data_IF_908820744852
#
_entry.id   IF_908820744852
#
_cell.length_a   1.000
_cell.length_b   1.000
_cell.length_c   1.000
_cell.angle_alpha   90.00
_cell.angle_beta   90.00
_cell.angle_gamma   90.00
#
_symmetry.space_group_name_H-M   'P 1'
#
loop_
_entity.id
_entity.type
_entity.pdbx_description
1 polymer ?
#
# COMPACT_ATOMS: atom_id res chain seq x y z
N UNK A 1 -0.75 -3.88 -2.72
CA UNK A 1 -1.25 -3.68 -3.81
C UNK A 1 -0.26 -2.85 -5.05
N UNK A 2 1.11 -2.38 -4.77
CA UNK A 2 2.02 -1.84 -5.25
C UNK A 2 2.79 -3.01 -6.82
N UNK A 3 2.53 -4.24 -6.38
CA UNK A 3 2.92 -4.87 -7.76
C UNK A 3 1.61 -4.91 -9.05
N UNK A 4 0.35 -4.70 -8.81
CA UNK A 4 -0.50 -4.47 -8.97
C UNK A 4 -0.56 -3.13 -9.62
N UNK A 5 0.27 -1.89 -9.25
CA UNK A 5 0.24 -1.02 -10.22
C UNK A 5 1.57 -1.03 -11.03
N UNK A 6 2.28 -1.18 -10.74
CA UNK A 6 3.80 -2.10 -11.49
C UNK A 6 3.07 -2.55 -12.57
N UNK A 7 2.54 -3.56 -12.47
CA UNK A 7 1.96 -4.77 -13.45
C UNK A 7 1.02 -3.30 -14.81
N UNK A 8 0.27 -2.73 -14.03
CA UNK A 8 -0.84 -1.88 -14.98
C UNK A 8 -0.12 -0.86 -15.54
N UNK A 9 0.93 -0.49 -14.85
CA UNK A 9 2.03 0.77 -15.48
C UNK A 9 2.52 0.12 -16.55
N UNK A 10 3.23 -1.11 -16.93
CA UNK A 10 3.90 -1.94 -17.61
C UNK A 10 2.97 -2.40 -18.85
N UNK A 11 1.98 -2.97 -18.46
CA UNK A 11 0.22 -3.26 -19.50
C UNK A 11 0.36 -2.13 -20.38
N UNK A 12 0.11 -0.92 -19.57
CA UNK A 12 -0.24 -0.04 -20.24
C UNK A 12 0.51 0.87 -21.32
N UNK A 13 1.91 0.43 -21.16
CA UNK A 13 2.87 0.22 -22.03
C UNK A 13 3.02 -0.83 -23.70
N UNK A 14 2.49 -0.35 -24.28
CA UNK A 14 2.87 -1.33 -25.36
C UNK A 14 4.67 -1.21 -25.50
N UNK A 15 5.06 -2.52 -26.00
CA UNK A 15 6.41 -2.76 -26.33
C UNK A 15 6.48 -1.74 -26.83
N UNK A 16 7.45 -0.37 -26.60
CA UNK A 16 8.43 0.66 -27.37
C UNK A 16 9.50 -0.65 -27.59
N UNK A 17 8.54 -1.47 -29.57
CA UNK A 17 9.67 -1.84 -30.24
C UNK A 17 11.16 -0.86 -30.28
N UNK A 18 12.27 -1.46 -29.51
CA UNK A 18 13.40 -1.01 -29.73
C UNK A 18 13.36 -1.22 -32.06
N UNK A 19 13.52 -0.06 -32.18
CA UNK A 19 13.96 -0.46 -34.29
C UNK A 19 14.99 -0.96 -34.33
N UNK A 20 14.81 -2.10 -34.75
CA UNK A 20 16.17 -3.04 -35.11
C UNK A 20 16.52 -2.29 -36.27
N UNK A 21 17.82 -1.32 -35.67
CA UNK A 21 18.68 -0.73 -37.09
C UNK A 21 19.97 -1.07 -36.68
N UNK A 22 20.96 -2.09 -37.04
CA UNK A 22 22.32 -1.60 -37.01
C UNK A 22 22.48 -0.33 -38.30
N UNK A 23 22.73 0.68 -37.81
CA UNK A 23 23.68 1.39 -38.67
C UNK A 23 24.55 2.05 -37.60
N UNK A 24 25.78 1.78 -37.53
CA UNK A 24 27.19 2.68 -36.46
C UNK A 24 27.07 4.08 -36.87
N UNK A 25 26.30 4.65 -35.77
CA UNK A 25 26.48 6.45 -35.82
C UNK A 25 27.19 6.60 -34.82
N UNK A 26 28.35 7.47 -34.79
CA UNK A 26 29.67 7.42 -34.18
C UNK A 26 29.59 8.54 -32.97
N UNK A 27 27.97 9.38 -33.25
CA UNK A 27 27.91 10.62 -32.54
C UNK A 27 26.78 10.28 -31.27
N UNK A 28 26.24 9.05 -30.93
CA UNK A 28 25.58 9.11 -29.80
C UNK A 28 25.84 8.29 -28.46
N UNK A 29 25.88 9.38 -27.62
CA UNK A 29 26.63 9.60 -26.45
C UNK A 29 25.71 8.45 -25.66
N UNK A 30 26.30 7.77 -25.30
CA UNK A 30 26.19 5.89 -25.00
C UNK A 30 25.86 6.28 -23.47
N UNK A 31 25.69 7.33 -22.64
CA UNK A 31 25.14 7.71 -21.42
C UNK A 31 23.57 8.50 -21.72
N UNK A 32 22.70 7.64 -22.52
CA UNK A 32 21.54 7.44 -22.60
C UNK A 32 20.63 7.14 -20.91
N UNK A 33 21.25 7.37 -20.10
CA UNK A 33 20.11 6.90 -18.98
C UNK A 33 18.98 7.64 -18.98
N UNK A 34 18.04 6.96 -19.25
CA UNK A 34 16.75 7.89 -19.16
C UNK A 34 16.39 8.46 -18.00
N UNK A 35 16.23 9.74 -17.93
CA UNK A 35 15.92 10.23 -16.86
C UNK A 35 15.63 9.43 -15.76
N UNK A 36 16.31 8.94 -14.67
CA UNK A 36 15.79 8.41 -13.67
C UNK A 36 14.46 9.03 -12.76
N UNK A 37 14.51 10.38 -12.71
CA UNK A 37 13.27 11.15 -12.53
C UNK A 37 11.73 11.28 -13.04
N UNK A 38 12.07 10.55 -14.37
CA UNK A 38 10.69 10.29 -14.78
C UNK A 38 10.35 8.77 -14.45
N UNK A 39 10.32 8.36 -14.06
CA UNK A 39 10.33 7.02 -13.16
C UNK A 39 9.53 7.20 -12.32
N UNK A 40 10.25 7.44 -11.20
CA UNK A 40 9.64 7.99 -9.81
C UNK A 40 8.45 9.35 -9.65
N UNK A 41 8.31 10.20 -10.58
CA UNK A 41 6.93 10.63 -10.58
C UNK A 41 6.29 10.00 -11.23
N UNK A 42 6.31 9.59 -12.63
CA UNK A 42 5.38 8.77 -12.97
C UNK A 42 4.42 7.55 -12.40
N UNK A 43 5.71 6.56 -11.43
CA UNK A 43 5.22 5.77 -10.54
C UNK A 43 4.42 6.40 -9.61
N UNK A 44 4.78 7.49 -8.73
CA UNK A 44 4.43 8.11 -7.67
C UNK A 44 2.34 8.40 -8.54
N UNK A 45 2.48 8.96 -9.67
CA UNK A 45 1.22 9.51 -9.85
C UNK A 45 0.27 8.07 -10.52
N UNK A 46 0.88 7.32 -10.78
CA UNK A 46 0.11 6.39 -11.39
C UNK A 46 -0.16 5.15 -10.40
N UNK A 47 0.44 4.85 -9.12
CA UNK A 47 0.33 4.55 -7.60
C UNK A 47 -0.79 5.35 -7.15
N UNK A 48 -0.86 6.80 -6.97
CA UNK A 48 -1.66 7.46 -6.32
C UNK A 48 -3.22 6.83 -7.47
N UNK A 49 -3.39 7.12 -8.31
CA UNK A 49 -4.41 7.49 -9.22
C UNK A 49 -4.68 5.85 -8.73
N UNK A 50 -4.25 4.77 -9.17
CA UNK A 50 -4.86 3.62 -8.57
C UNK A 50 -5.30 3.42 -7.67
N UNK A 51 -4.44 4.23 -6.43
CA UNK A 51 -5.51 3.91 -4.93
C UNK A 51 -6.22 4.55 -4.73
N UNK A 52 -6.41 5.98 -5.19
CA UNK A 52 -7.77 6.62 -4.95
C UNK A 52 -8.84 5.94 -6.71
N UNK A 53 -8.66 5.29 -7.42
CA UNK A 53 -9.20 4.82 -8.44
C UNK A 53 -9.76 3.38 -7.40
N UNK A 54 -9.47 2.90 -6.62
CA UNK A 54 -9.97 2.08 -5.85
C UNK A 54 -10.79 2.49 -4.53
N UNK A 55 -10.48 3.83 -3.84
CA UNK A 55 -11.85 4.28 -3.20
C UNK A 55 -13.11 5.15 -4.01
N UNK A 56 -12.80 5.10 -5.66
CA UNK A 56 -13.84 5.66 -6.31
C UNK A 56 -14.78 4.43 -6.34
N UNK A 57 -14.58 3.00 -7.16
CA UNK A 57 -14.83 2.11 -7.60
C UNK A 57 -15.70 1.47 -5.96
N UNK A 58 -15.26 1.54 -4.93
CA UNK A 58 -15.77 1.33 -3.66
C UNK A 58 -17.11 2.04 -3.23
N UNK A 59 -16.66 3.33 -3.30
CA UNK A 59 -17.95 3.82 -3.85
C UNK A 59 -19.40 3.97 -4.68
N UNK A 60 -18.55 4.02 -5.80
CA UNK A 60 -19.67 3.72 -6.96
C UNK A 60 -19.96 2.02 -6.94
N UNK A 61 -19.32 1.03 -6.72
CA UNK A 61 -20.57 -0.69 -6.64
C UNK A 61 -21.19 -0.47 -5.27
N UNK A 62 -20.35 0.19 -3.88
CA UNK A 62 -21.21 0.31 -2.84
C UNK A 62 -22.35 1.28 -2.55
N UNK A 63 -22.99 2.13 -4.17
CA UNK A 63 -23.86 2.33 -4.13
C UNK A 63 -24.94 1.96 -5.00
N UNK A 64 -24.48 0.98 -5.34
CA UNK A 64 -25.19 -0.12 -6.40
C UNK A 64 -25.37 -1.00 -5.64
N UNK A 65 -24.96 -1.82 -4.89
CA UNK A 65 -24.82 -3.26 -4.56
C UNK A 65 -25.05 -3.39 -3.17
N UNK A 66 -24.89 -2.40 -2.22
CA UNK A 66 -24.68 -1.77 -0.48
C UNK A 66 -23.65 -2.73 -0.10
N UNK A 67 -23.78 -1.92 1.17
CA UNK A 67 -23.63 -0.90 1.88
C UNK A 67 -22.94 0.55 1.44
N UNK A 68 -23.08 1.77 1.31
CA UNK A 68 -22.20 2.34 0.96
C UNK A 68 -20.47 2.28 1.66
N UNK A 69 -19.77 2.38 0.59
CA UNK A 69 -18.10 1.90 1.30
C UNK A 69 -17.88 3.25 2.04
N UNK A 70 -18.91 4.48 2.26
CA UNK A 70 -18.28 5.65 3.13
C UNK A 70 -19.63 5.84 4.31
N UNK A 71 -20.30 4.56 4.27
CA UNK A 71 -21.06 4.53 5.93
C UNK A 71 -20.27 5.07 6.53
N UNK A 72 -19.43 4.55 7.37
CA UNK A 72 -18.45 4.42 8.33
C UNK A 72 -18.06 5.48 8.53
N UNK A 73 -17.53 6.49 7.60
CA UNK A 73 -16.66 7.53 7.46
C UNK A 73 -17.70 8.58 8.14
N UNK A 74 -17.24 9.08 9.53
CA UNK A 74 -17.42 10.16 10.38
C UNK A 74 -17.92 11.26 9.54
N UNK A 75 -18.71 12.40 9.66
CA UNK A 75 -19.17 13.55 9.08
C UNK A 75 -18.58 14.33 9.30
N UNK A 76 -18.20 15.31 8.20
CA UNK A 76 -17.20 16.00 8.75
C UNK A 76 -17.47 17.28 9.95
N UNK A 77 -18.81 17.99 10.13
CA UNK A 77 -19.92 18.34 11.25
C UNK A 77 -18.75 17.89 12.37
N UNK A 78 -18.45 16.36 12.72
CA UNK A 78 -18.35 15.67 14.07
C UNK A 78 -16.46 15.88 13.74
N UNK A 79 -16.13 16.62 14.63
CA UNK A 79 -14.61 16.71 14.46
C UNK A 79 -13.68 16.46 16.11
N UNK A 80 -14.63 15.56 16.44
CA UNK A 80 -14.42 14.78 17.86
C UNK A 80 -14.64 12.92 17.30
N UNK A 81 -15.07 12.88 16.49
CA UNK A 81 -15.18 11.56 15.32
C UNK A 81 -14.17 11.26 14.61
N UNK A 82 -13.64 12.36 14.28
CA UNK A 82 -12.45 12.76 13.34
C UNK A 82 -11.12 12.27 13.70
N UNK A 83 -10.92 13.43 14.91
CA UNK A 83 -9.43 13.69 15.68
C UNK A 83 -9.42 12.01 16.53
N UNK A 84 -10.08 11.93 17.06
CA UNK A 84 -9.82 10.73 18.01
C UNK A 84 -9.81 9.05 16.49
N UNK A 85 -10.41 8.91 15.38
CA UNK A 85 -10.34 8.06 15.05
C UNK A 85 -9.06 8.09 14.23
N UNK A 86 -8.50 9.66 13.36
CA UNK A 86 -7.05 9.28 12.95
C UNK A 86 -6.39 9.17 14.35
N UNK A 87 -6.40 9.60 15.51
CA UNK A 87 -5.42 9.82 16.73
C UNK A 87 -5.60 7.78 17.05
N UNK A 88 -6.30 7.72 16.96
CA UNK A 88 -6.40 5.66 17.95
C UNK A 88 -5.61 5.09 16.35
N UNK A 89 -6.28 5.36 15.22
CA UNK A 89 -5.47 4.48 14.02
C UNK A 89 -4.07 4.59 14.07
N UNK A 90 -3.47 6.09 14.16
CA UNK A 90 -1.89 6.22 14.16
C UNK A 90 -1.16 5.58 15.67
N UNK A 91 -1.97 5.84 16.58
CA UNK A 91 -1.55 4.85 17.54
C UNK A 91 -1.22 3.52 17.22
N UNK A 92 -2.31 2.65 16.90
CA UNK A 92 -2.44 1.32 16.78
C UNK A 92 -1.68 0.94 15.25
N UNK A 93 -1.44 1.93 14.73
CA UNK A 93 -0.19 1.84 13.66
C UNK A 93 1.01 1.67 14.94
N UNK A 94 1.34 1.49 15.69
CA UNK A 94 3.17 1.39 16.00
C UNK A 94 2.94 0.10 16.33
N UNK A 95 2.44 -0.71 17.33
CA UNK A 95 2.65 -1.88 17.19
C UNK A 95 2.67 -2.83 16.63
N UNK A 96 2.48 -2.50 15.05
CA UNK A 96 2.21 -3.33 13.69
C UNK A 96 3.54 -2.62 13.37
N UNK A 97 3.89 -1.90 13.22
CA UNK A 97 5.05 -1.39 12.71
C UNK A 97 6.10 -2.05 13.76
N UNK A 98 5.97 -2.25 15.19
CA UNK A 98 6.87 -2.36 15.82
C UNK A 98 7.24 -4.03 15.60
N UNK A 99 6.02 -5.17 15.59
CA UNK A 99 6.23 -6.74 14.89
C UNK A 99 6.69 -6.61 13.74
N UNK A 100 6.74 -6.08 12.50
CA UNK A 100 6.91 -6.08 11.59
C UNK A 100 8.83 -5.85 11.44
N UNK A 101 8.62 -4.29 12.27
CA UNK A 101 10.02 -3.87 12.39
C UNK A 101 10.96 -5.27 13.28
N UNK A 102 10.55 -6.05 13.75
CA UNK A 102 10.52 -7.35 14.96
C UNK A 102 10.30 -8.91 13.54
N UNK A 103 9.82 -8.51 13.04
CA UNK A 103 10.06 -9.91 12.05
C UNK A 103 11.09 -9.74 11.02
N UNK A 104 11.54 -8.48 10.78
CA UNK A 104 13.00 -8.03 10.11
C UNK A 104 14.02 -8.17 10.45
N UNK A 105 13.80 -8.30 11.64
CA UNK A 105 15.12 -8.74 12.76
C UNK A 105 15.36 -10.12 12.58
N UNK A 106 14.48 -10.74 12.00
CA UNK A 106 14.88 -12.60 12.23
C UNK A 106 15.15 -12.88 10.86
N UNK A 107 16.29 -13.94 10.85
CA UNK A 107 17.09 -14.59 9.53
C UNK A 107 16.27 -15.70 9.40
N UNK A 108 15.30 -15.27 8.63
CA UNK A 108 14.42 -16.61 7.94
C UNK A 108 14.20 -16.05 6.88
N UNK A 109 14.92 -17.78 5.77
CA UNK A 109 14.83 -17.31 4.86
C UNK A 109 13.48 -16.51 3.79
N UNK A 110 12.48 -16.64 4.29
CA UNK A 110 10.96 -16.10 3.17
C UNK A 110 11.15 -14.99 3.90
N UNK A 111 11.83 -14.10 4.76
CA UNK A 111 11.39 -12.50 5.41
C UNK A 111 13.00 -12.12 4.32
N UNK A 112 13.37 -12.72 4.14
CA UNK A 112 14.72 -12.02 3.23
C UNK A 112 14.54 -12.71 1.90
N UNK A 113 13.93 -13.25 1.55
CA UNK A 113 13.43 -13.38 0.05
C UNK A 113 11.88 -12.15 -0.29
N UNK A 114 11.09 -11.51 0.99
CA UNK A 114 10.73 -10.32 0.65
C UNK A 114 11.62 -9.01 0.75
N UNK A 115 12.22 -8.99 1.60
CA UNK A 115 13.27 -7.80 1.66
C UNK A 115 13.96 -7.59 0.30
N UNK A 116 14.21 -8.89 -0.13
CA UNK A 116 15.02 -8.65 -1.59
C UNK A 116 13.82 -8.05 -2.59
N UNK A 117 13.17 -9.09 -2.66
CA UNK A 117 12.03 -8.57 -4.25
C UNK A 117 11.53 -7.07 -3.57
N UNK A 118 11.66 -6.82 -2.27
CA UNK A 118 10.92 -5.20 -2.28
C UNK A 118 11.88 -4.33 -2.71
N UNK A 119 13.53 -4.72 -2.28
CA UNK A 119 14.70 -3.34 -2.60
C UNK A 119 14.99 -3.72 -4.37
N UNK A 120 14.89 -4.91 -4.84
CA UNK A 120 15.47 -5.34 -6.49
C UNK A 120 14.41 -4.39 -6.84
N UNK A 121 13.11 -4.75 -6.79
CA UNK A 121 11.90 -4.58 -7.51
C UNK A 121 10.96 -2.79 -7.28
N UNK A 122 10.83 -2.98 -6.01
CA UNK A 122 10.05 -2.18 -5.61
C UNK A 122 10.36 -0.48 -5.17
N UNK A 123 11.59 -0.70 -4.62
CA UNK A 123 12.14 0.60 -3.67
C UNK A 123 12.57 1.44 -4.60
N UNK A 124 13.37 0.79 -5.40
CA UNK A 124 14.48 1.90 -6.79
C UNK A 124 13.37 2.90 -6.97
N UNK A 125 11.55 2.42 -7.29
CA UNK A 125 10.82 3.32 -7.92
C UNK A 125 10.42 4.18 -7.11
N UNK A 126 10.83 3.80 -5.63
CA UNK A 126 10.27 4.88 -4.92
C UNK A 126 11.80 5.89 -3.83
N UNK A 127 12.93 5.35 -4.37
CA UNK A 127 14.00 5.68 -3.47
C UNK A 127 14.39 7.54 -3.69
N UNK A 128 13.56 8.10 -5.26
CA UNK A 128 13.63 9.46 -5.19
C UNK A 128 12.33 10.06 -4.80
N UNK A 129 11.50 9.53 -4.01
CA UNK A 129 10.26 10.43 -3.65
C UNK A 129 9.86 11.06 -2.40
N UNK A 130 10.02 12.05 -1.55
CA UNK A 130 10.35 12.91 -1.22
C UNK A 130 9.42 12.74 -0.03
N UNK A 131 9.19 13.07 1.39
CA UNK A 131 8.51 12.62 2.40
C UNK A 131 7.16 12.80 2.30
N UNK A 132 6.72 13.95 1.39
CA UNK A 132 5.49 14.48 1.59
C UNK A 132 4.84 13.48 0.32
N UNK A 133 5.70 13.00 -0.65
CA UNK A 133 5.44 12.35 -1.65
C UNK A 133 5.33 10.51 -1.07
N UNK A 134 5.27 10.28 -0.21
CA UNK A 134 5.27 9.14 0.66
C UNK A 134 4.32 9.33 1.18
N UNK A 135 4.23 10.16 2.15
CA UNK A 135 2.72 10.55 3.13
C UNK A 135 1.58 10.64 2.36
N UNK A 136 1.53 11.13 0.68
CA UNK A 136 0.54 11.39 0.05
C UNK A 136 -0.21 10.32 -0.32
N UNK A 137 1.52 9.13 -1.36
CA UNK A 137 0.77 7.76 -1.71
C UNK A 137 0.09 7.33 -0.52
N UNK A 138 0.85 7.11 1.01
CA UNK A 138 0.46 6.43 2.11
C UNK A 138 -0.93 6.75 2.49
N UNK A 139 -1.59 7.87 2.27
CA UNK A 139 -3.31 8.66 2.62
C UNK A 139 -3.61 8.10 1.29
N UNK A 140 -3.60 7.52 0.03
CA UNK A 140 -4.03 7.66 -0.59
C UNK A 140 -4.57 6.22 -0.25
N UNK A 141 -3.58 5.13 -0.23
CA UNK A 141 -3.84 3.65 0.21
C UNK A 141 -4.35 3.29 0.78
N UNK A 142 -4.06 3.98 2.52
CA UNK A 142 -4.95 4.04 3.21
C UNK A 142 -6.59 4.18 3.37
N UNK A 143 -6.66 5.40 2.19
CA UNK A 143 -8.15 5.76 2.03
C UNK A 143 -8.58 5.00 0.73
N UNK A 144 -8.17 4.66 -0.11
CA UNK A 144 -8.43 4.00 -1.35
C UNK A 144 -8.62 2.30 -1.15
N UNK A 145 -7.77 1.49 -0.62
CA UNK A 145 -7.57 0.45 -0.05
C UNK A 145 -8.96 0.14 1.34
N UNK A 146 -9.08 0.67 2.40
CA UNK A 146 -9.94 0.74 3.35
C UNK A 146 -11.56 1.08 3.01
N UNK A 147 -11.82 1.81 2.33
CA UNK A 147 -12.60 2.07 1.34
C UNK A 147 -13.05 0.70 0.63
N UNK A 148 -12.72 0.31 -0.17
CA UNK A 148 -12.82 -0.82 -0.93
C UNK A 148 -13.02 -2.28 -0.03
N UNK A 149 -12.00 -2.55 1.12
CA UNK A 149 -11.85 -3.77 1.60
C UNK A 149 -13.11 -3.74 3.22
N UNK A 150 -12.89 -2.27 3.64
CA UNK A 150 -13.41 -2.53 4.78
C UNK A 150 -15.11 -1.62 4.96
N UNK A 151 -14.63 -0.94 4.28
CA UNK A 151 -16.25 0.18 4.23
C UNK A 151 -16.89 -0.88 3.07
N UNK A 152 -16.78 -0.89 1.93
CA UNK A 152 -17.22 -2.04 1.21
C UNK A 152 -17.31 -3.14 1.10
N UNK A 153 -16.44 -4.21 1.16
CA UNK A 153 -16.23 -5.82 0.66
C UNK A 153 -16.62 -6.77 2.12
N UNK A 154 -16.06 -5.97 3.39
CA UNK A 154 -16.50 -6.69 4.77
C UNK A 154 -18.22 -6.19 5.25
N UNK A 155 -18.28 -4.73 4.73
CA UNK A 155 -19.42 -4.40 5.44
C UNK A 155 -20.54 -5.05 4.86
N UNK A 156 -20.33 -5.69 3.27
CA UNK A 156 -21.30 -5.99 2.42
C UNK A 156 -21.76 -7.42 3.03
N UNK A 157 -20.41 -8.15 3.55
CA UNK A 157 -20.54 -9.63 4.73
C UNK A 157 -20.97 -9.41 5.52
N UNK A 158 -20.96 -8.44 6.28
CA UNK A 158 -21.37 -8.14 7.71
C UNK A 158 -23.04 -7.87 7.81
N UNK A 159 -23.72 -7.11 6.78
CA UNK A 159 -24.55 -7.03 6.28
C UNK A 159 -24.74 -5.19 7.41
N UNK A 160 -25.75 -4.59 7.51
CA UNK A 160 -26.01 -3.77 8.12
C UNK A 160 -25.42 -3.43 9.76
N UNK A 161 -25.42 -2.06 10.39
CA UNK A 161 -24.73 -2.75 11.65
C UNK A 161 -25.29 -2.96 12.88
N UNK A 162 -27.28 -2.63 12.10
CA UNK A 162 -28.22 -3.39 13.12
C UNK A 162 -28.56 -5.21 12.92
N UNK A 163 -27.71 -4.98 12.38
CA UNK A 163 -28.17 -6.89 11.73
C UNK A 163 -26.45 -7.52 12.24
N UNK A 164 -25.38 -6.94 12.64
CA UNK A 164 -24.45 -7.39 12.86
C UNK A 164 -24.16 -8.67 13.83
N UNK A 165 -24.44 -9.77 13.78
CA UNK A 165 -23.55 -10.60 14.66
C UNK A 165 -22.36 -11.07 14.94
N UNK A 166 -21.96 -12.19 15.85
CA UNK A 166 -20.54 -12.75 15.83
C UNK A 166 -19.86 -13.23 14.60
N UNK A 167 -21.50 -14.22 14.00
CA UNK A 167 -20.75 -14.79 12.92
C UNK A 167 -20.61 -14.07 11.55
N UNK A 168 -21.73 -12.98 11.20
CA UNK A 168 -21.11 -12.03 10.11
C UNK A 168 -20.23 -10.96 10.23
N UNK A 169 -19.65 -10.65 11.39
CA UNK A 169 -18.55 -9.83 11.58
C UNK A 169 -17.06 -10.85 11.42
N UNK A 170 -17.10 -12.10 11.74
CA UNK A 170 -16.29 -12.66 11.95
C UNK A 170 -15.85 -13.44 10.21
N UNK A 171 -16.45 -13.52 9.57
CA UNK A 171 -17.40 -14.27 8.26
C UNK A 171 -16.52 -12.68 7.46
N UNK A 172 -16.75 -11.73 7.78
CA UNK A 172 -16.77 -10.12 6.64
C UNK A 172 -15.42 -10.12 6.84
N UNK A 173 -15.26 -10.05 8.22
CA UNK A 173 -13.26 -9.65 8.54
C UNK A 173 -12.60 -10.67 7.59
N UNK A 174 -13.08 -12.11 7.96
CA UNK A 174 -11.96 -13.19 7.23
C UNK A 174 -12.06 -13.10 6.03
N UNK A 175 -13.30 -13.02 5.22
CA UNK A 175 -13.19 -12.66 3.88
C UNK A 175 -12.25 -11.75 2.88
N UNK A 176 -12.79 -10.37 3.81
CA UNK A 176 -12.23 -9.25 3.32
C UNK A 176 -10.76 -9.31 3.70
N UNK A 177 -10.06 -9.70 4.50
CA UNK A 177 -8.73 -10.09 4.67
C UNK A 177 -7.96 -11.09 3.81
N UNK A 178 -8.35 -12.01 3.24
CA UNK A 178 -8.43 -13.16 2.50
C UNK A 178 -7.89 -12.16 1.31
N UNK A 179 -8.93 -11.68 0.90
CA UNK A 179 -9.49 -10.92 -0.35
C UNK A 179 -7.77 -9.92 0.01
N UNK A 180 -7.54 -9.19 0.68
CA UNK A 180 -6.04 -8.17 0.52
C UNK A 180 -5.33 -8.87 0.57
N UNK A 181 -5.30 -9.46 1.24
CA UNK A 181 -3.63 -10.52 1.56
C UNK A 181 -3.26 -11.27 -0.07
N UNK A 182 -4.48 -11.65 -0.66
CA UNK A 182 -4.58 -12.02 -1.75
C UNK A 182 -4.06 -11.41 -3.19
N UNK A 183 -4.82 -10.09 -2.84
CA UNK A 183 -4.04 -9.04 -3.37
C UNK A 183 -2.68 -8.29 -3.30
N UNK A 184 -2.13 -8.65 -2.28
CA UNK A 184 -0.72 -8.76 -2.14
C UNK A 184 0.09 -9.47 -2.19
N UNK A 185 -0.13 -10.66 -3.17
CA UNK A 185 0.74 -11.47 -3.51
C UNK A 185 1.98 -11.54 -4.13
N UNK A 186 2.96 -11.12 -3.43
CA UNK A 186 4.51 -11.43 -4.15
C UNK A 186 5.20 -12.39 -3.43
N UNK A 187 4.93 -12.73 -1.91
CA UNK A 187 5.48 -14.21 -1.54
C UNK A 187 4.47 -14.72 -0.66
N UNK A 188 3.99 -16.21 -0.42
CA UNK A 188 3.47 -17.07 0.57
C UNK A 188 3.50 -16.08 1.80
N UNK A 189 4.42 -15.54 2.29
CA UNK A 189 4.69 -15.45 3.37
C UNK A 189 3.60 -14.15 3.67
N UNK A 190 4.20 -13.64 2.89
CA UNK A 190 3.51 -11.48 2.66
C UNK A 190 2.14 -11.53 2.76
N UNK A 191 1.46 -12.63 1.57
CA UNK A 191 0.26 -12.83 1.61
C UNK A 191 -0.33 -13.44 2.95
N UNK A 192 0.29 -13.84 4.32
CA UNK A 192 -0.16 -14.43 5.46
C UNK A 192 0.08 -13.17 6.09
N UNK A 193 1.00 -12.66 6.12
CA UNK A 193 1.45 -10.97 6.86
C UNK A 193 0.38 -10.33 6.62
N UNK A 194 -0.33 -9.57 5.41
CA UNK A 194 -0.82 -8.92 5.20
C UNK A 194 -2.33 -9.18 5.51
N UNK A 195 -2.48 -10.36 5.39
CA UNK A 195 -3.86 -11.32 5.59
C UNK A 195 -3.87 -10.84 7.38
N UNK A 196 -2.88 -11.50 8.17
CA UNK A 196 -3.24 -10.92 9.64
C UNK A 196 -3.20 -9.37 9.50
N UNK A 197 -2.57 -8.47 8.96
CA UNK A 197 -2.87 -7.22 8.93
C UNK A 197 -4.15 -6.88 8.73
N UNK A 198 -5.12 -7.32 7.65
CA UNK A 198 -5.86 -7.91 7.23
C UNK A 198 -7.00 -7.60 8.56
N UNK A 199 -7.05 -9.02 9.31
CA UNK A 199 -7.82 -9.12 10.24
C UNK A 199 -7.63 -8.06 11.30
N UNK A 200 -6.81 -7.54 11.22
CA UNK A 200 -6.23 -6.83 12.26
C UNK A 200 -7.60 -5.06 12.28
N UNK A 201 -7.47 -4.69 10.78
CA UNK A 201 -8.06 -3.63 10.33
C UNK A 201 -9.30 -3.72 10.24
N UNK A 202 -9.94 -4.86 9.78
CA UNK A 202 -10.95 -5.52 10.05
C UNK A 202 -12.14 -5.45 11.87
N UNK A 203 -10.78 -5.66 12.49
CA UNK A 203 -11.49 -5.86 13.89
C UNK A 203 -11.38 -4.42 14.38
N UNK A 204 -10.65 -3.57 14.07
CA UNK A 204 -10.72 -2.12 14.40
C UNK A 204 -11.72 -1.16 13.70
N UNK A 205 -12.20 -1.70 12.40
CA UNK A 205 -13.77 -1.37 11.95
C UNK A 205 -15.09 -1.74 13.03
N UNK A 206 -14.82 -2.83 13.02
CA UNK A 206 -15.76 -3.50 13.75
C UNK A 206 -16.23 -3.20 15.10
N UNK A 207 -14.67 -2.58 15.85
CA UNK A 207 -14.74 -2.17 17.29
C UNK A 207 -14.88 -1.16 17.60
N UNK A 208 -14.55 0.04 16.41
CA UNK A 208 -15.24 1.22 16.41
C UNK A 208 -16.13 1.99 15.86
N UNK A 209 -16.94 1.30 14.65
CA UNK A 209 -17.78 1.36 14.53
C UNK A 209 -17.45 3.03 13.20
N UNK A 210 -15.93 3.37 12.99
CA UNK A 210 -15.12 4.02 12.75
C UNK A 210 -14.25 3.90 11.68
N UNK A 211 -14.34 4.01 10.15
CA UNK A 211 -13.83 4.07 9.18
C UNK A 211 -12.00 4.51 8.83
N UNK A 212 -12.29 6.31 9.84
CA UNK A 212 -10.98 6.38 9.94
C UNK A 212 -9.99 5.90 10.89
N UNK A 213 -10.12 5.09 11.55
CA UNK A 213 -9.42 4.45 12.78
C UNK A 213 -8.55 3.65 11.99
N UNK A 214 -9.22 2.33 10.57
CA UNK A 214 -8.30 1.73 9.89
C UNK A 214 -7.60 2.32 9.02
N UNK A 215 -8.36 3.37 8.32
CA UNK A 215 -7.85 4.40 7.41
C UNK A 215 -6.14 4.63 8.00
N UNK A 216 -6.18 5.36 8.84
CA UNK A 216 -5.09 6.18 9.53
C UNK A 216 -4.09 5.42 9.97
N UNK A 217 -4.10 3.96 10.64
CA UNK A 217 -3.50 3.19 11.07
C UNK A 217 -2.92 2.57 9.65
N UNK A 218 -3.40 2.71 8.81
CA UNK A 218 -3.04 1.93 7.94
C UNK A 218 -1.99 2.85 6.88
N UNK A 219 -2.34 3.67 6.68
CA UNK A 219 -1.66 5.47 6.06
C UNK A 219 -0.34 5.50 6.77
N UNK A 220 -0.38 5.43 8.44
CA UNK A 220 0.60 5.91 8.89
C UNK A 220 1.81 4.91 9.07
N UNK A 221 1.30 3.57 8.76
CA UNK A 221 1.97 2.13 9.26
C UNK A 221 2.71 2.17 7.58
N UNK A 222 2.33 2.54 6.52
CA UNK A 222 2.84 2.41 5.06
C UNK A 222 3.86 3.64 5.21
N UNK A 223 3.36 5.08 5.56
CA UNK A 223 4.19 5.77 5.62
C UNK A 223 5.67 5.75 6.27
N UNK A 224 5.28 4.75 7.63
CA UNK A 224 6.49 4.94 8.04
C UNK A 224 7.53 3.82 8.00
N UNK A 225 6.80 2.34 7.65
CA UNK A 225 7.59 1.33 6.66
C UNK A 225 8.27 1.81 5.04
N UNK A 226 7.43 2.01 4.71
CA UNK A 226 8.51 3.26 3.23
C UNK A 226 9.17 4.33 3.68
N UNK A 227 9.00 4.75 4.85
CA UNK A 227 10.33 5.94 5.28
C UNK A 227 11.60 5.24 5.39
N UNK A 228 11.27 4.21 6.25
CA UNK A 228 12.42 3.44 6.44
C UNK A 228 12.89 2.44 5.75
N UNK A 229 12.60 2.03 5.04
CA UNK A 229 13.01 1.10 3.78
C UNK A 229 13.74 2.07 2.91
N UNK A 230 13.37 2.93 2.53
CA UNK A 230 13.69 4.33 1.11
C UNK A 230 14.74 5.05 2.00
N UNK A 231 14.86 5.25 3.49
CA UNK A 231 15.74 6.16 4.03
C UNK A 231 17.60 4.13 4.22
N UNK A 232 17.39 3.51 4.33
CA UNK A 232 18.14 1.58 4.55
C UNK A 232 18.48 1.75 3.65
N UNK A 233 17.74 1.64 2.20
CA UNK A 233 18.65 2.27 1.08
C UNK A 233 19.36 2.49 0.45
N UNK A 234 19.11 4.15 0.95
CA UNK A 234 20.12 5.54 1.09
C UNK A 234 21.45 5.20 1.60
N UNK A 235 21.62 4.85 3.05
CA UNK A 235 22.47 4.32 3.65
C UNK A 235 23.10 3.30 3.13
N UNK A 236 23.03 2.22 3.06
CA UNK A 236 23.50 1.18 1.86
C UNK A 236 24.51 1.81 0.88
N UNK A 237 23.54 2.96 0.17
CA UNK A 237 24.16 3.09 -1.33
C UNK A 237 25.43 4.03 -1.05
N UNK A 238 25.73 5.11 0.04
CA UNK A 238 26.42 6.02 0.65
C UNK A 238 27.38 4.78 1.31
N UNK A 239 27.34 4.09 1.86
CA UNK A 239 28.08 3.35 2.78
C UNK A 239 28.68 2.45 1.76
N UNK A 240 28.46 1.54 0.42
CA UNK A 240 28.83 1.36 -0.72
C UNK A 240 30.16 1.97 -1.25
N UNK A 241 29.83 3.50 -1.37
CA UNK A 241 31.02 4.27 -2.32
C UNK A 241 32.04 4.59 -1.48
N UNK A 242 32.35 4.65 0.00
CA UNK A 242 33.48 4.50 1.02
C UNK A 242 34.39 3.76 0.85
N UNK A 243 33.68 2.22 0.03
CA UNK A 243 34.47 1.22 0.10
C UNK A 243 35.17 0.86 -1.17
N UNK A 244 34.73 1.09 -2.10
CA UNK A 244 36.11 0.96 -3.16
C UNK A 244 37.23 1.20 -3.52
N UNK A 245 38.06 0.50 -3.23
CA UNK A 245 39.82 0.50 -3.52
C UNK A 245 39.95 1.41 -4.84
N UNK A 246 40.87 2.42 -5.07
CA UNK A 246 41.10 3.03 -6.06
C UNK A 246 42.49 1.47 -6.93
#
# INVERSE_FOLDING_TARGET
>A
MMVLVVTVVRIIRPFRNKPCSKMDDPDLDDNFEPPVLESSDRFFMAAVGFEVGLGVVAVVVGSFLGPSANELVPPLSDVWAILWGVGLGALLALPMVAMVQGLQKLRIPQVEEINRLGRDRMLPLMENLSNWELAILSICAGVGEELLFRGWLQTWITGSESEWSVTSMAIGIFVASLVFGLAHAITKLYVIVVFAMGILFGIMLVATGNLLVPIAAHAVFDFIQLKLAVSELKKEAAGGEVSAPE
#
